data_IF_950556501606
#
_entry.id   IF_950556501606
#
_cell.length_a   1.000
_cell.length_b   1.000
_cell.length_c   1.000
_cell.angle_alpha   90.00
_cell.angle_beta   90.00
_cell.angle_gamma   90.00
#
_symmetry.space_group_name_H-M   'P 1'
#
loop_
_entity.id
_entity.type
_entity.pdbx_description
1 polymer ?
#
# COMPACT_ATOMS: atom_id res chain seq x y z
N UNK A 1 -16.59 -48.74 -15.27
CA UNK A 1 -16.89 -46.96 -14.94
C UNK A 1 -15.96 -46.54 -15.70
N UNK A 2 -16.11 -45.58 -16.55
CA UNK A 2 -15.43 -45.16 -17.74
C UNK A 2 -14.93 -43.52 -17.61
N UNK A 3 -14.53 -42.86 -16.41
CA UNK A 3 -14.29 -41.67 -17.08
C UNK A 3 -13.79 -40.84 -17.67
N UNK A 4 -14.35 -39.81 -18.66
CA UNK A 4 -14.10 -38.60 -19.79
C UNK A 4 -13.16 -37.71 -19.04
N UNK A 5 -12.24 -37.41 -19.73
CA UNK A 5 -11.11 -36.47 -19.49
C UNK A 5 -12.43 -35.25 -19.85
N UNK A 6 -12.29 -34.07 -18.82
CA UNK A 6 -13.22 -32.81 -19.01
C UNK A 6 -11.90 -31.66 -20.03
N UNK A 7 -12.01 -31.37 -21.12
CA UNK A 7 -11.05 -30.20 -21.43
C UNK A 7 -11.44 -29.03 -21.38
N UNK A 8 -10.82 -28.24 -20.87
CA UNK A 8 -10.96 -26.84 -20.51
C UNK A 8 -10.21 -25.99 -21.55
N UNK A 9 -10.83 -25.73 -22.66
CA UNK A 9 -10.61 -24.78 -23.45
C UNK A 9 -10.41 -23.25 -23.05
N UNK A 10 -9.22 -22.93 -22.81
CA UNK A 10 -9.02 -21.30 -22.57
C UNK A 10 -9.60 -20.27 -23.12
N UNK A 11 -10.55 -19.50 -23.02
CA UNK A 11 -10.51 -18.12 -23.66
C UNK A 11 -9.50 -17.15 -23.85
N UNK A 12 -9.01 -16.29 -24.92
CA UNK A 12 -8.39 -15.40 -25.07
C UNK A 12 -9.04 -14.10 -24.76
N UNK A 13 -8.28 -13.60 -23.60
CA UNK A 13 -8.29 -12.41 -22.62
C UNK A 13 -7.78 -11.19 -23.99
N UNK A 14 -9.25 -10.41 -24.03
CA UNK A 14 -9.30 -9.70 -24.87
C UNK A 14 -8.38 -7.85 -24.44
N UNK A 15 -7.28 -7.58 -25.21
CA UNK A 15 -6.44 -6.47 -24.71
C UNK A 15 -7.46 -5.10 -24.81
N UNK A 16 -7.64 -4.56 -23.38
CA UNK A 16 -8.10 -3.38 -23.42
C UNK A 16 -7.43 -2.27 -23.78
N UNK A 17 -8.16 -1.34 -24.90
CA UNK A 17 -7.34 -0.15 -25.11
C UNK A 17 -7.45 1.07 -24.11
N UNK A 18 -5.80 1.42 -23.52
CA UNK A 18 -5.57 2.69 -22.54
C UNK A 18 -6.06 3.62 -23.85
N UNK A 19 -6.31 4.61 -23.38
CA UNK A 19 -6.94 5.67 -24.03
C UNK A 19 -5.37 6.79 -23.52
N UNK A 20 -4.62 7.14 -24.07
CA UNK A 20 -3.33 7.79 -23.58
C UNK A 20 -4.10 9.78 -23.34
N UNK A 21 -3.28 9.46 -22.22
CA UNK A 21 -4.23 10.97 -21.39
C UNK A 21 -2.21 11.85 -20.91
N UNK A 22 -2.12 12.41 -22.60
CA UNK A 22 -0.94 13.51 -23.03
C UNK A 22 -0.40 14.51 -21.91
N UNK A 23 0.47 13.91 -21.65
CA UNK A 23 1.80 15.54 -21.02
C UNK A 23 1.07 16.84 -21.43
N UNK A 24 1.15 17.63 -20.41
CA UNK A 24 0.71 19.15 -20.69
C UNK A 24 1.03 19.82 -19.42
N UNK A 25 2.48 19.74 -18.60
CA UNK A 25 2.97 20.56 -18.17
C UNK A 25 4.31 20.57 -17.91
N UNK A 26 4.72 21.81 -19.16
CA UNK A 26 5.86 22.17 -19.26
C UNK A 26 6.14 24.08 -19.31
N UNK A 27 6.77 24.84 -17.96
CA UNK A 27 7.39 26.18 -18.06
C UNK A 27 6.03 27.04 -17.93
N UNK A 28 5.83 27.57 -16.43
CA UNK A 28 6.11 28.78 -16.26
C UNK A 28 7.44 28.80 -15.27
N UNK A 29 7.67 29.95 -15.02
CA UNK A 29 8.26 31.38 -15.50
C UNK A 29 8.57 32.06 -14.13
N UNK A 30 10.36 32.22 -14.25
CA UNK A 30 10.67 32.97 -13.05
C UNK A 30 10.41 34.18 -13.27
N UNK A 31 9.73 35.31 -12.48
CA UNK A 31 9.44 36.73 -12.44
C UNK A 31 9.15 37.14 -11.04
N UNK A 32 10.42 37.92 -10.66
CA UNK A 32 10.29 38.37 -9.35
C UNK A 32 9.66 39.97 -9.72
N UNK A 33 9.22 40.59 -8.77
CA UNK A 33 8.96 42.28 -8.40
C UNK A 33 8.33 42.82 -7.40
N UNK A 34 8.56 43.55 -6.64
CA UNK A 34 7.92 44.32 -5.72
C UNK A 34 6.61 45.25 -6.20
N UNK A 35 5.11 45.37 -4.79
CA UNK A 35 3.94 46.11 -5.40
C UNK A 35 2.69 45.99 -4.58
N UNK A 36 2.92 46.30 -2.98
CA UNK A 36 1.52 46.89 -2.37
C UNK A 36 0.96 47.71 -3.85
N UNK A 37 -0.63 47.21 -3.63
CA UNK A 37 -1.94 48.22 -3.58
C UNK A 37 -2.76 47.67 -3.22
N UNK A 38 -3.61 48.63 -2.36
CA UNK A 38 -5.08 48.18 -1.73
C UNK A 38 -5.83 48.42 -2.82
N UNK A 39 -6.89 47.67 -3.52
CA UNK A 39 -8.23 48.72 -3.83
C UNK A 39 -9.18 47.42 -3.58
N UNK A 40 -10.01 47.91 -2.47
CA UNK A 40 -10.94 47.74 -2.48
C UNK A 40 -12.51 46.58 -3.21
N UNK A 41 -13.41 45.93 -2.93
CA UNK A 41 -14.59 45.06 -3.11
C UNK A 41 -15.20 45.40 -4.40
N UNK A 42 -15.99 44.23 -4.97
CA UNK A 42 -17.19 43.97 -5.83
C UNK A 42 -17.72 42.54 -4.90
N UNK A 43 -19.05 43.49 -4.65
CA UNK A 43 -19.62 42.51 -4.57
C UNK A 43 -21.02 41.92 -5.75
N UNK A 44 -21.12 40.80 -5.91
CA UNK A 44 -21.29 40.25 -7.24
C UNK A 44 -22.31 38.60 -6.71
N UNK A 45 -23.17 38.77 -6.29
CA UNK A 45 -24.32 37.91 -6.69
C UNK A 45 -24.14 36.26 -6.67
N UNK A 46 -24.70 35.86 -5.48
CA UNK A 46 -25.15 34.29 -5.39
C UNK A 46 -25.44 33.75 -6.88
N UNK A 47 -24.60 32.63 -6.93
CA UNK A 47 -25.63 31.18 -7.98
C UNK A 47 -25.83 30.61 -6.93
N UNK A 48 -26.90 30.08 -6.50
CA UNK A 48 -26.75 29.01 -5.57
C UNK A 48 -27.44 27.69 -6.09
N UNK A 49 -26.16 27.28 -6.42
CA UNK A 49 -26.34 25.27 -6.48
C UNK A 49 -26.83 24.43 -5.73
N UNK A 50 -27.64 23.35 -6.13
CA UNK A 50 -28.21 22.83 -5.37
C UNK A 50 -26.89 21.71 -4.50
N UNK A 51 -26.99 21.72 -3.52
CA UNK A 51 -25.78 20.83 -2.76
C UNK A 51 -26.92 19.29 -2.84
N UNK A 52 -26.76 18.51 -4.31
CA UNK A 52 -26.50 17.26 -4.80
C UNK A 52 -25.28 15.96 -4.49
N UNK A 53 -25.45 15.81 -3.23
CA UNK A 53 -24.75 14.44 -3.17
C UNK A 53 -24.32 14.38 -1.83
N UNK A 54 -24.97 14.72 -0.25
CA UNK A 54 -24.35 14.00 0.66
C UNK A 54 -23.82 12.55 1.10
N UNK A 55 -22.73 12.28 0.14
CA UNK A 55 -22.07 11.07 0.88
C UNK A 55 -21.41 10.74 1.89
N UNK A 56 -22.89 9.66 2.29
CA UNK A 56 -23.15 10.02 4.22
C UNK A 56 -21.70 9.80 4.65
N UNK A 57 -21.11 11.01 5.69
CA UNK A 57 -20.08 11.13 6.59
C UNK A 57 -19.77 9.05 6.48
N UNK A 58 -18.68 8.65 6.64
CA UNK A 58 -18.66 7.18 6.34
C UNK A 58 -18.17 7.12 8.11
N UNK A 59 -18.79 6.92 8.86
CA UNK A 59 -19.16 6.40 10.57
C UNK A 59 -17.87 6.39 10.44
N UNK A 60 -16.73 7.06 11.51
CA UNK A 60 -15.62 6.39 12.11
C UNK A 60 -16.33 5.50 13.52
N UNK A 61 -16.82 4.42 13.03
CA UNK A 61 -17.01 3.42 13.76
C UNK A 61 -16.03 3.21 14.37
N UNK A 62 -15.31 3.62 15.60
CA UNK A 62 -14.24 3.12 16.71
C UNK A 62 -14.62 1.12 16.81
N UNK A 63 -13.53 1.07 15.75
CA UNK A 63 -13.91 -0.05 15.54
C UNK A 63 -14.05 -1.21 17.15
N UNK A 64 -15.10 -1.42 17.61
CA UNK A 64 -15.40 -2.30 18.92
C UNK A 64 -14.75 -3.48 18.43
N UNK A 65 -14.06 -4.26 19.38
CA UNK A 65 -13.48 -6.03 18.80
C UNK A 65 -13.99 -6.45 17.96
N UNK A 66 -14.17 -6.92 17.02
CA UNK A 66 -14.86 -7.67 15.53
C UNK A 66 -14.83 -9.07 16.34
N UNK A 67 -15.41 -9.43 17.07
CA UNK A 67 -16.44 -11.13 17.47
C UNK A 67 -16.51 -11.96 16.08
N UNK A 68 -15.48 -12.70 15.45
CA UNK A 68 -15.53 -13.90 14.66
C UNK A 68 -16.25 -14.63 15.67
N UNK A 69 -17.19 -14.52 15.33
CA UNK A 69 -18.16 -16.22 15.41
C UNK A 69 -17.23 -16.90 14.74
N UNK A 70 -16.82 -18.91 15.31
CA UNK A 70 -16.88 -19.64 14.36
C UNK A 70 -18.25 -20.26 14.85
N UNK A 71 -18.13 -21.41 13.89
CA UNK A 71 -19.33 -22.55 13.29
C UNK A 71 -19.77 -23.17 15.02
N UNK A 72 -19.14 -23.23 16.05
CA UNK A 72 -19.48 -23.70 17.16
C UNK A 72 -19.77 -22.67 18.62
N UNK A 73 -20.09 -21.67 17.60
CA UNK A 73 -20.80 -20.78 18.87
C UNK A 73 -19.84 -19.71 19.99
N UNK A 74 -18.70 -20.52 20.36
CA UNK A 74 -17.75 -19.39 21.05
C UNK A 74 -16.72 -18.62 20.52
N UNK A 75 -17.41 -17.59 20.61
CA UNK A 75 -17.25 -16.47 20.27
C UNK A 75 -15.38 -15.87 21.28
N UNK A 76 -14.55 -16.73 20.06
CA UNK A 76 -13.12 -16.32 20.62
C UNK A 76 -12.58 -14.83 20.27
N UNK A 77 -12.38 -14.06 21.27
CA UNK A 77 -12.09 -12.90 20.66
C UNK A 77 -10.35 -13.19 19.92
N UNK A 78 -10.49 -12.62 18.88
CA UNK A 78 -9.20 -12.87 17.70
C UNK A 78 -8.21 -12.53 18.60
N UNK A 79 -6.99 -13.78 18.62
CA UNK A 79 -6.03 -13.44 19.36
C UNK A 79 -5.40 -12.50 18.81
N UNK A 80 -5.07 -10.91 19.87
CA UNK A 80 -4.60 -9.94 18.98
C UNK A 80 -2.80 -10.01 17.99
N UNK A 81 -2.32 -11.23 18.15
CA UNK A 81 -0.92 -11.09 18.01
C UNK A 81 -1.14 -11.87 16.91
N UNK A 82 -2.17 -13.13 16.58
CA UNK A 82 -2.51 -13.27 15.20
C UNK A 82 -3.39 -12.22 14.04
N UNK A 83 -3.75 -11.59 14.44
CA UNK A 83 -4.76 -10.66 13.68
C UNK A 83 -3.05 -9.97 12.93
N UNK A 84 -2.17 -8.85 14.27
CA UNK A 84 -1.16 -8.57 13.68
C UNK A 84 -0.51 -8.71 12.95
N UNK A 85 0.02 -10.34 13.19
CA UNK A 85 0.69 -10.98 12.21
C UNK A 85 0.10 -11.23 10.63
N UNK A 86 -1.26 -11.36 10.16
CA UNK A 86 -2.08 -11.47 9.33
C UNK A 86 -1.95 -9.75 8.50
N UNK A 87 -2.22 -9.13 9.81
CA UNK A 87 -1.44 -7.70 9.22
C UNK A 87 -0.33 -7.91 8.51
N UNK A 88 0.66 -7.64 9.02
CA UNK A 88 2.08 -7.55 8.87
C UNK A 88 2.26 -8.52 7.31
N UNK A 89 1.62 -9.59 6.78
CA UNK A 89 1.67 -10.67 6.05
C UNK A 89 0.94 -9.41 4.52
N UNK A 90 -0.32 -8.98 4.87
CA UNK A 90 -0.73 -8.09 4.46
C UNK A 90 0.01 -6.74 3.79
N UNK A 91 0.89 -6.54 4.74
CA UNK A 91 1.64 -5.27 4.65
C UNK A 91 2.50 -5.59 3.48
N UNK A 92 3.35 -6.55 3.74
CA UNK A 92 4.48 -7.42 3.23
C UNK A 92 3.65 -7.71 1.39
N UNK A 93 2.72 -7.87 1.52
CA UNK A 93 1.84 -8.41 -0.37
C UNK A 93 1.80 -6.69 -1.17
N UNK A 94 1.12 -5.75 -0.03
CA UNK A 94 0.61 -4.49 -0.28
C UNK A 94 2.43 -3.77 -1.06
N UNK A 95 3.19 -3.93 -0.10
CA UNK A 95 4.78 -3.66 -0.29
C UNK A 95 5.49 -4.31 -1.92
N UNK A 96 5.07 -5.05 -2.02
CA UNK A 96 5.42 -6.17 -3.54
C UNK A 96 4.55 -5.65 -4.55
N UNK A 97 2.77 -5.08 -4.26
CA UNK A 97 2.27 -4.71 -5.81
C UNK A 97 3.03 -3.28 -5.72
N UNK A 98 3.31 -2.42 -5.06
CA UNK A 98 4.35 -1.32 -4.71
C UNK A 98 5.31 -0.98 -5.35
N UNK A 99 6.21 -2.44 -5.03
CA UNK A 99 7.43 -1.74 -5.96
C UNK A 99 7.86 -2.67 -7.17
N UNK A 100 6.41 -3.31 -7.82
CA UNK A 100 6.19 -4.04 -9.30
C UNK A 100 5.89 -2.78 -9.94
N UNK A 101 4.89 -1.69 -9.28
CA UNK A 101 3.78 -0.66 -10.19
C UNK A 101 5.83 0.24 -10.11
N UNK A 102 6.50 0.60 -9.51
CA UNK A 102 7.17 1.28 -9.53
C UNK A 102 8.28 0.61 -10.51
N UNK A 103 8.87 -0.43 -10.78
CA UNK A 103 9.30 -0.88 -12.03
C UNK A 103 8.72 -0.92 -12.78
N UNK A 104 7.41 -0.69 -13.64
CA UNK A 104 6.05 -0.42 -14.37
C UNK A 104 6.57 0.97 -14.90
N UNK A 105 6.62 2.06 -13.69
CA UNK A 105 6.47 3.35 -14.43
C UNK A 105 8.30 3.98 -14.38
N UNK A 106 8.84 3.28 -13.56
CA UNK A 106 10.69 3.92 -13.85
C UNK A 106 11.32 2.94 -14.51
N UNK A 107 10.72 1.53 -14.85
CA UNK A 107 11.87 1.06 -15.69
C UNK A 107 12.70 -0.03 -15.01
N UNK A 108 12.80 0.45 -13.78
CA UNK A 108 14.09 -0.04 -12.52
C UNK A 108 13.46 -0.69 -11.50
N UNK A 109 13.68 -1.44 -10.47
CA UNK A 109 13.52 -1.77 -8.90
C UNK A 109 14.41 -0.35 -8.18
N UNK A 110 13.64 -0.15 -7.18
CA UNK A 110 14.58 0.63 -6.13
C UNK A 110 15.71 0.30 -5.89
N UNK A 111 16.86 1.38 -5.80
CA UNK A 111 18.43 0.87 -5.64
C UNK A 111 18.42 1.27 -4.15
N UNK A 112 17.81 2.02 -3.31
CA UNK A 112 18.31 2.28 -2.09
C UNK A 112 17.32 1.11 -0.93
N UNK A 113 17.81 0.79 0.07
CA UNK A 113 17.25 0.70 1.17
C UNK A 113 16.13 1.54 1.91
N UNK A 114 15.15 0.68 2.01
CA UNK A 114 13.97 1.83 2.35
C UNK A 114 13.35 1.46 3.78
N UNK A 115 13.14 2.00 4.81
CA UNK A 115 12.45 1.58 6.25
C UNK A 115 11.80 2.49 6.23
N UNK A 116 10.43 1.66 6.97
CA UNK A 116 9.06 2.37 7.31
C UNK A 116 9.25 1.81 8.93
N UNK A 117 8.90 2.59 9.65
CA UNK A 117 8.29 2.26 11.17
C UNK A 117 7.03 2.78 11.50
N UNK A 118 5.98 1.71 11.44
CA UNK A 118 4.62 2.61 11.67
C UNK A 118 3.92 1.64 13.45
N UNK A 119 5.41 1.34 14.07
CA UNK A 119 5.39 1.04 15.28
C UNK A 119 4.22 1.88 16.10
N UNK A 120 4.37 3.26 16.18
CA UNK A 120 3.50 4.38 16.77
C UNK A 120 2.39 4.49 16.20
N UNK A 121 1.76 4.07 14.78
CA UNK A 121 0.80 4.37 14.23
C UNK A 121 1.04 6.20 13.50
N UNK A 122 1.87 6.14 13.70
CA UNK A 122 2.47 8.28 12.91
C UNK A 122 2.79 7.84 11.52
N UNK A 123 3.18 6.86 10.99
CA UNK A 123 3.68 6.80 9.20
C UNK A 123 3.26 5.17 8.98
N UNK A 124 1.36 5.90 8.80
CA UNK A 124 1.03 4.76 7.93
C UNK A 124 1.08 4.50 6.19
N UNK A 125 2.32 5.52 6.08
CA UNK A 125 2.63 5.62 4.55
C UNK A 125 4.40 5.72 3.85
N UNK A 126 4.85 4.37 3.71
CA UNK A 126 5.77 4.38 3.21
C UNK A 126 6.31 4.56 1.91
N UNK A 127 7.42 5.90 1.50
CA UNK A 127 7.64 6.12 -0.37
C UNK A 127 8.98 5.47 -0.45
N UNK A 128 8.68 4.98 -2.14
CA UNK A 128 9.72 4.31 -2.80
C UNK A 128 10.60 5.45 -3.38
N UNK A 129 10.42 6.75 -3.53
CA UNK A 129 11.07 7.77 -4.00
C UNK A 129 10.80 7.98 -5.52
N UNK A 130 9.49 7.88 -5.57
CA UNK A 130 8.68 8.41 -7.39
C UNK A 130 7.24 8.52 -7.26
N UNK A 131 6.32 8.56 -8.24
CA UNK A 131 5.49 8.97 -8.52
C UNK A 131 4.04 7.60 -7.99
N UNK A 132 4.01 7.02 -6.71
CA UNK A 132 2.82 6.38 -6.44
C UNK A 132 3.30 5.00 -6.87
N UNK A 133 2.70 4.16 -6.52
CA UNK A 133 1.87 3.93 -5.11
C UNK A 133 2.59 3.94 -3.86
N UNK A 134 2.87 4.82 -2.37
CA UNK A 134 3.20 4.22 -1.63
C UNK A 134 2.48 3.39 -0.53
N UNK A 135 3.65 2.26 -0.05
CA UNK A 135 3.41 1.41 0.76
C UNK A 135 2.41 1.52 1.69
N UNK A 136 1.34 1.16 2.30
CA UNK A 136 0.59 1.23 3.45
C UNK A 136 1.14 0.38 4.45
N UNK A 137 1.46 0.74 5.68
CA UNK A 137 1.98 0.08 6.96
C UNK A 137 0.86 0.16 7.93
N UNK A 138 0.52 -1.09 8.44
CA UNK A 138 -0.47 -1.11 9.58
C UNK A 138 0.11 -0.29 10.71
N UNK A 139 -0.91 0.48 11.95
CA UNK A 139 -0.11 0.22 12.94
C UNK A 139 0.43 -0.73 13.87
N UNK A 140 1.99 -0.86 14.05
CA UNK A 140 2.72 -1.57 14.83
C UNK A 140 3.54 -2.04 14.04
N UNK A 141 3.18 -1.82 12.72
CA UNK A 141 4.29 -2.43 11.69
C UNK A 141 5.48 -2.32 11.62
N UNK A 142 6.59 -2.27 11.74
CA UNK A 142 7.79 -2.31 10.47
C UNK A 142 8.38 -2.92 9.53
N UNK A 143 8.74 -2.14 8.09
CA UNK A 143 8.39 -3.04 7.29
C UNK A 143 10.51 -2.32 6.37
N UNK A 144 10.99 -3.09 6.62
CA UNK A 144 12.81 -3.06 5.51
C UNK A 144 11.74 -3.69 3.78
N UNK A 145 12.42 -2.26 3.11
CA UNK A 145 12.55 -2.79 1.50
C UNK A 145 14.92 -3.15 1.36
N UNK A 146 14.94 -4.38 1.04
CA UNK A 146 16.38 -4.31 0.61
C UNK A 146 16.57 -4.69 -0.73
N UNK A 147 17.25 -3.66 -1.45
CA UNK A 147 17.17 -4.20 -2.83
C UNK A 147 18.83 -5.03 -3.12
N UNK A 148 18.38 -5.98 -3.98
CA UNK A 148 19.99 -7.62 -4.02
C UNK A 148 20.06 -7.36 -5.51
N UNK A 149 20.49 -6.87 -6.18
CA UNK A 149 21.16 -7.23 -7.75
C UNK A 149 19.65 -7.10 -8.42
N UNK A 150 19.67 -7.80 -8.97
CA UNK A 150 18.13 -7.90 -10.17
C UNK A 150 17.28 -8.13 -9.57
N UNK A 151 17.01 -8.19 -8.20
CA UNK A 151 15.70 -8.66 -7.03
C UNK A 151 15.62 -7.78 -5.93
N UNK A 152 14.97 -8.39 -4.76
CA UNK A 152 14.97 -7.04 -3.87
C UNK A 152 14.56 -8.41 -2.83
N UNK A 153 14.44 -7.80 -1.51
CA UNK A 153 13.50 -8.15 -0.49
C UNK A 153 12.81 -7.68 0.66
N UNK A 154 11.74 -7.78 0.82
CA UNK A 154 11.16 -7.44 1.79
C UNK A 154 10.94 -8.06 2.93
N UNK A 155 11.41 -7.39 4.34
CA UNK A 155 11.08 -7.66 5.22
C UNK A 155 10.22 -7.03 6.46
N UNK A 156 9.28 -7.79 7.15
CA UNK A 156 7.88 -7.00 8.12
C UNK A 156 8.32 -7.71 9.43
N UNK A 157 8.10 -7.17 10.50
CA UNK A 157 7.33 -7.52 11.92
C UNK A 157 6.26 -6.49 12.73
N UNK A 158 5.77 -7.03 13.28
CA UNK A 158 4.32 -5.79 14.13
C UNK A 158 4.43 -6.14 15.21
N UNK A 159 5.12 -4.81 16.43
CA UNK A 159 4.85 -4.91 17.56
C UNK A 159 4.20 -5.56 18.40
N UNK A 160 2.72 -5.51 17.95
CA UNK A 160 1.79 -6.43 18.65
C UNK A 160 1.06 -7.69 18.05
N UNK A 161 2.19 -8.10 17.20
CA UNK A 161 2.42 -9.61 16.94
C UNK A 161 3.27 -10.84 17.48
N UNK A 162 3.41 -11.83 17.71
CA UNK A 162 4.44 -12.98 18.27
C UNK A 162 5.59 -12.48 18.06
N UNK A 163 6.17 -11.32 16.98
CA UNK A 163 7.44 -11.27 17.52
C UNK A 163 7.99 -11.66 16.01
N UNK A 164 7.57 -12.20 15.35
CA UNK A 164 8.23 -13.07 13.92
C UNK A 164 8.25 -12.36 12.81
N UNK A 165 9.06 -12.45 12.16
CA UNK A 165 9.55 -11.68 10.93
C UNK A 165 9.18 -12.56 9.54
N UNK A 166 8.48 -11.64 8.77
CA UNK A 166 7.99 -12.13 7.49
C UNK A 166 9.00 -11.77 6.33
N UNK A 167 9.21 -12.84 5.58
CA UNK A 167 10.09 -12.65 4.53
C UNK A 167 9.70 -12.46 3.14
N UNK A 168 9.73 -12.05 2.24
CA UNK A 168 9.42 -12.25 0.53
C UNK A 168 11.10 -11.61 0.36
N UNK A 169 11.11 -12.77 -0.55
CA UNK A 169 12.56 -12.90 -1.91
C UNK A 169 12.26 -12.67 -3.12
N UNK A 170 12.47 -11.56 -3.96
CA UNK A 170 11.94 -12.06 -5.89
C UNK A 170 12.52 -12.80 -6.18
N UNK A 171 13.52 -12.99 -5.94
CA UNK A 171 15.02 -13.59 -6.49
C UNK A 171 14.36 -15.51 -5.94
N UNK A 172 13.72 -15.98 -5.45
CA UNK A 172 13.38 -17.18 -5.38
C UNK A 172 11.73 -17.11 -6.01
N UNK A 173 11.42 -16.13 -5.77
CA UNK A 173 9.75 -15.76 -6.26
C UNK A 173 8.49 -16.48 -4.79
N UNK A 174 7.13 -16.52 -4.90
CA UNK A 174 6.60 -17.45 -4.50
C UNK A 174 6.07 -16.81 -3.26
N UNK A 175 6.02 -17.87 -2.31
CA UNK A 175 4.95 -16.96 -1.08
C UNK A 175 5.84 -16.29 0.02
N UNK A 176 5.34 -15.46 0.92
CA UNK A 176 5.79 -14.78 2.21
C UNK A 176 6.14 -15.49 3.30
N UNK A 177 7.33 -16.48 3.56
CA UNK A 177 7.75 -17.07 4.54
C UNK A 177 8.02 -16.60 6.25
N UNK A 178 7.66 -17.11 7.26
CA UNK A 178 8.19 -16.87 8.52
C UNK A 178 9.64 -16.82 8.99
N UNK A 179 10.68 -16.23 8.95
CA UNK A 179 11.61 -16.13 9.91
C UNK A 179 11.96 -15.84 11.26
N UNK A 180 13.15 -16.46 11.22
CA UNK A 180 13.91 -15.71 12.54
C UNK A 180 14.18 -14.50 12.67
N UNK A 181 14.52 -13.28 13.77
CA UNK A 181 14.47 -12.07 13.37
C UNK A 181 16.01 -11.85 12.34
N UNK A 182 16.17 -10.85 11.32
CA UNK A 182 17.05 -10.73 10.69
C UNK A 182 18.49 -10.17 11.98
N UNK A 183 19.67 -10.39 11.55
CA UNK A 183 20.62 -9.83 12.29
C UNK A 183 20.66 -8.23 11.68
N UNK A 184 20.29 -8.04 10.85
CA UNK A 184 20.21 -6.42 10.56
C UNK A 184 18.91 -6.47 9.70
N UNK A 185 17.70 -6.13 10.25
CA UNK A 185 16.63 -5.75 9.58
C UNK A 185 16.56 -4.93 7.99
N UNK A 186 17.34 -3.87 8.14
CA UNK A 186 17.64 -2.91 6.83
C UNK A 186 18.25 -3.95 6.22
N UNK A 187 18.90 -5.07 6.06
CA UNK A 187 19.00 -5.84 4.39
C UNK A 187 18.10 -7.35 4.25
N UNK A 188 17.67 -7.15 5.76
CA UNK A 188 16.17 -8.83 5.48
C UNK A 188 17.21 -9.96 5.69
N UNK A 189 18.45 -10.30 6.19
CA UNK A 189 18.94 -11.12 5.88
C UNK A 189 19.54 -11.72 7.19
#
# INVERSE_FOLDING_TARGET
>A
MSDSPVDFTTTPVRPGRQAAISDRWRRAGLIGLAGSVLVTAVVGVCAVWPPRGSWASVNTATAGPVTATTEDGRHTIADPAHAANKATKSDVRGAIAAVEHYYTVIGHYPTRAINGDNSRGIMPQLDLGGSTPAIQLAVGTRLSYAPYARSYRICATNTRGTGKWFLYNSASGGSIKAIRRPANPAVCA
#
